data_IF_639704520304
#
_entry.id   IF_639704520304
#
_cell.length_a   1.000
_cell.length_b   1.000
_cell.length_c   1.000
_cell.angle_alpha   90.00
_cell.angle_beta   90.00
_cell.angle_gamma   90.00
#
_symmetry.space_group_name_H-M   'P 1'
#
loop_
_entity.id
_entity.type
_entity.pdbx_description
1 polymer ?
#
# COMPACT_ATOMS: atom_id res chain seq x y z
N UNK A 1 30.07 -46.49 17.94
CA UNK A 1 29.29 -47.90 18.62
C UNK A 1 28.10 -47.22 18.46
N UNK A 2 27.10 -48.25 18.38
CA UNK A 2 25.56 -48.38 18.53
C UNK A 2 24.93 -47.16 17.13
N UNK A 3 24.07 -47.79 16.89
CA UNK A 3 23.49 -48.59 16.48
C UNK A 3 22.68 -49.01 15.11
N UNK A 4 22.98 -50.01 14.19
CA UNK A 4 21.86 -50.76 13.08
C UNK A 4 21.10 -49.65 12.40
N UNK A 5 21.87 -50.35 10.86
CA UNK A 5 21.08 -50.54 9.97
C UNK A 5 21.08 -52.12 9.09
N UNK A 6 19.96 -52.17 8.47
CA UNK A 6 19.47 -53.13 7.64
C UNK A 6 19.60 -54.68 7.92
N UNK A 7 18.23 -55.13 7.58
CA UNK A 7 17.89 -56.47 6.94
C UNK A 7 16.64 -56.43 6.92
N UNK A 8 15.76 -56.32 5.87
CA UNK A 8 15.21 -57.29 4.81
C UNK A 8 14.47 -58.47 5.30
N UNK A 9 13.15 -58.51 5.11
CA UNK A 9 12.03 -60.09 5.25
C UNK A 9 11.70 -59.88 3.76
N UNK A 10 12.35 -60.84 3.27
CA UNK A 10 11.38 -62.03 2.15
C UNK A 10 10.48 -62.08 1.98
N UNK A 11 9.94 -61.97 0.58
CA UNK A 11 8.56 -62.45 0.31
C UNK A 11 7.74 -63.59 0.59
N UNK A 12 6.53 -64.12 0.84
CA UNK A 12 5.78 -64.82 0.84
C UNK A 12 4.88 -65.04 -0.31
N UNK A 13 4.87 -65.17 -1.80
CA UNK A 13 3.25 -64.59 -2.44
C UNK A 13 2.40 -65.62 -2.34
N UNK A 14 1.37 -65.44 -2.26
CA UNK A 14 -0.02 -66.24 -2.94
C UNK A 14 -0.59 -65.36 -3.94
N UNK A 15 -0.61 -65.81 -4.95
CA UNK A 15 -1.80 -65.96 -6.29
C UNK A 15 -2.95 -66.50 -6.00
N UNK A 16 -3.91 -65.76 -6.07
CA UNK A 16 -5.28 -66.31 -6.62
C UNK A 16 -6.06 -65.47 -7.32
N UNK A 17 -5.91 -65.47 -8.82
CA UNK A 17 -7.48 -65.26 -9.29
C UNK A 17 -8.11 -64.39 -9.28
N UNK A 18 -8.34 -63.47 -9.74
CA UNK A 18 -9.95 -62.71 -10.10
C UNK A 18 -9.50 -61.02 -10.68
N UNK A 19 -10.55 -60.79 -11.96
CA UNK A 19 -10.64 -59.79 -12.37
C UNK A 19 -10.63 -58.59 -12.40
N UNK A 20 -10.27 -57.57 -12.48
CA UNK A 20 -11.00 -56.24 -13.43
C UNK A 20 -9.21 -55.30 -13.50
N UNK A 21 -9.01 -55.30 -14.50
CA UNK A 21 -7.29 -54.46 -14.53
C UNK A 21 -7.89 -52.83 -14.18
N UNK A 22 -8.10 -52.05 -13.52
CA UNK A 22 -7.58 -50.89 -13.20
C UNK A 22 -6.50 -50.51 -13.70
N UNK A 23 -6.26 -49.81 -14.77
CA UNK A 23 -5.04 -48.82 -14.97
C UNK A 23 -4.59 -47.87 -13.83
N UNK A 24 -4.44 -47.85 -12.73
CA UNK A 24 -4.07 -46.71 -12.17
C UNK A 24 -3.08 -45.68 -12.92
N UNK A 25 -3.61 -44.90 -13.41
CA UNK A 25 -2.60 -43.64 -13.83
C UNK A 25 -1.94 -43.18 -12.82
N UNK A 26 -0.76 -43.07 -12.17
CA UNK A 26 0.56 -42.25 -11.62
C UNK A 26 -0.38 -40.88 -11.54
N UNK A 27 -1.20 -40.09 -11.30
CA UNK A 27 -1.52 -39.13 -11.14
C UNK A 27 -0.07 -38.50 -10.11
N UNK A 28 0.78 -38.05 -10.57
CA UNK A 28 1.94 -37.11 -9.64
C UNK A 28 1.02 -36.59 -8.90
N UNK A 29 1.24 -36.42 -7.72
CA UNK A 29 1.24 -34.76 -6.69
C UNK A 29 1.24 -34.12 -7.13
N UNK A 30 -0.12 -33.45 -7.29
CA UNK A 30 -0.04 -31.91 -7.88
C UNK A 30 0.44 -31.56 -7.48
N UNK A 31 1.99 -30.64 -7.63
CA UNK A 31 2.91 -29.61 -6.31
C UNK A 31 1.47 -28.64 -6.36
N UNK A 32 1.38 -28.49 -5.13
CA UNK A 32 0.42 -27.83 -4.69
C UNK A 32 1.03 -25.83 -5.27
N UNK A 33 0.05 -25.28 -6.35
CA UNK A 33 0.45 -23.92 -6.99
C UNK A 33 0.85 -23.17 -6.04
N UNK A 34 2.23 -23.01 -5.47
CA UNK A 34 3.07 -21.79 -5.05
C UNK A 34 2.21 -20.49 -4.95
N UNK A 35 1.94 -19.46 -3.47
CA UNK A 35 1.38 -18.41 -3.53
C UNK A 35 1.93 -17.43 -4.60
N UNK A 36 2.71 -17.72 -5.38
CA UNK A 36 3.52 -17.22 -6.24
C UNK A 36 3.01 -16.33 -7.34
N UNK A 37 1.67 -16.91 -7.78
CA UNK A 37 1.00 -16.20 -8.26
C UNK A 37 -0.12 -14.41 -7.97
N UNK A 38 0.08 -15.14 -6.44
CA UNK A 38 -1.14 -13.90 -5.73
C UNK A 38 -0.71 -12.57 -5.52
N UNK A 39 -1.05 -11.36 -6.27
CA UNK A 39 -0.85 -10.03 -6.13
C UNK A 39 -0.80 -9.79 -4.35
N UNK A 40 -0.12 -9.73 -3.67
CA UNK A 40 -0.13 -9.49 -2.11
C UNK A 40 0.64 -7.48 -2.39
N UNK A 41 -0.62 -6.56 -2.35
CA UNK A 41 0.30 -4.98 -2.06
C UNK A 41 0.40 -4.98 -0.25
N UNK A 42 1.88 -4.32 0.01
CA UNK A 42 2.03 -3.66 0.89
C UNK A 42 2.22 -2.29 1.29
N UNK A 43 1.65 -1.52 1.60
CA UNK A 43 2.09 -0.15 2.37
C UNK A 43 2.64 -0.27 3.68
N UNK A 44 3.49 1.06 3.26
CA UNK A 44 4.76 1.42 4.79
C UNK A 44 4.36 2.87 4.32
N UNK A 45 4.16 3.56 5.76
CA UNK A 45 4.49 4.87 5.91
C UNK A 45 6.04 5.21 6.18
N UNK A 46 7.01 6.14 5.24
CA UNK A 46 8.43 5.96 5.76
C UNK A 46 9.04 7.50 5.75
N UNK A 47 9.98 7.58 5.51
CA UNK A 47 10.52 9.03 5.34
C UNK A 47 11.57 8.81 4.68
N UNK A 48 11.87 9.00 3.47
CA UNK A 48 12.98 8.35 2.68
C UNK A 48 14.12 9.30 2.83
N UNK A 49 13.57 10.38 3.44
CA UNK A 49 14.85 11.47 3.41
C UNK A 49 14.29 12.93 4.22
N UNK A 50 15.41 13.63 4.36
CA UNK A 50 14.83 15.03 5.16
C UNK A 50 14.00 14.88 6.61
N UNK A 51 13.09 15.84 7.00
CA UNK A 51 12.62 15.92 8.47
C UNK A 51 11.20 16.68 8.25
N UNK A 52 11.04 17.23 6.83
CA UNK A 52 9.85 17.55 6.71
C UNK A 52 8.74 17.38 5.34
N UNK A 53 8.52 16.12 5.31
CA UNK A 53 7.49 15.22 4.71
C UNK A 53 7.86 13.55 5.44
N UNK A 54 6.91 12.88 5.61
CA UNK A 54 6.77 11.66 5.22
C UNK A 54 6.04 11.18 3.90
N UNK A 55 6.35 9.83 3.76
CA UNK A 55 5.74 8.99 2.09
C UNK A 55 5.27 8.12 2.94
N UNK A 56 4.31 7.35 1.78
CA UNK A 56 3.05 6.48 1.83
C UNK A 56 4.19 5.71 0.49
N UNK A 57 4.78 4.76 0.81
CA UNK A 57 5.27 3.74 0.05
C UNK A 57 4.23 2.57 -0.14
N UNK A 58 4.12 2.52 -1.12
CA UNK A 58 3.53 1.07 -1.99
C UNK A 58 4.14 -0.10 -2.41
N UNK A 59 4.02 -1.34 -3.20
CA UNK A 59 4.65 -2.12 -3.35
C UNK A 59 3.56 -3.31 -3.93
N UNK A 60 3.29 -3.71 -4.60
CA UNK A 60 2.36 -4.96 -5.26
C UNK A 60 3.89 -6.09 -5.37
N UNK A 61 3.26 -6.65 -4.53
CA UNK A 61 4.69 -8.12 -4.85
C UNK A 61 4.04 -9.47 -5.23
N UNK A 62 4.40 -10.32 -6.14
CA UNK A 62 4.11 -11.76 -6.23
C UNK A 62 5.77 -12.62 -6.00
N UNK A 63 4.90 -13.38 -5.07
CA UNK A 63 5.71 -13.76 -4.31
C UNK A 63 6.95 -13.50 -3.31
N UNK A 64 8.25 -13.44 -3.99
CA UNK A 64 9.15 -12.52 -3.16
C UNK A 64 9.44 -11.07 -3.87
N UNK A 65 9.13 -11.07 -4.72
CA UNK A 65 9.05 -10.14 -6.52
C UNK A 65 8.42 -8.70 -6.39
N UNK A 66 9.09 -7.63 -6.33
CA UNK A 66 7.95 -6.38 -6.23
C UNK A 66 7.91 -6.46 -8.08
N UNK A 67 6.60 -6.40 -8.50
CA UNK A 67 6.28 -5.85 -9.97
C UNK A 67 5.58 -5.05 -9.96
N UNK A 68 5.08 -4.28 -8.65
CA UNK A 68 5.44 -2.23 -9.17
C UNK A 68 5.43 -1.76 -7.56
N UNK A 69 5.87 -0.66 -8.02
CA UNK A 69 6.33 0.34 -6.70
C UNK A 69 5.71 1.81 -6.99
N UNK A 70 4.97 2.21 -6.09
CA UNK A 70 4.66 3.63 -5.86
C UNK A 70 5.33 4.50 -5.11
N UNK A 71 5.81 5.55 -4.77
CA UNK A 71 5.93 6.65 -3.44
C UNK A 71 5.45 7.83 -3.92
N UNK A 72 4.37 7.89 -3.05
CA UNK A 72 3.70 9.43 -2.49
C UNK A 72 4.58 10.18 -1.41
N UNK A 73 4.63 11.36 -1.22
CA UNK A 73 5.50 12.11 0.02
C UNK A 73 4.40 13.42 0.22
N UNK A 74 4.00 13.42 1.25
CA UNK A 74 2.72 14.54 2.50
C UNK A 74 3.44 15.54 2.83
N UNK A 75 3.44 16.47 2.66
CA UNK A 75 4.21 17.72 3.15
C UNK A 75 3.63 19.19 3.49
N UNK A 76 3.96 19.36 4.67
CA UNK A 76 3.06 20.93 4.83
C UNK A 76 3.68 21.89 3.65
N UNK A 77 2.61 22.89 2.82
CA UNK A 77 3.34 23.82 2.64
C UNK A 77 2.27 25.37 2.95
N UNK A 78 3.24 26.44 2.51
CA UNK A 78 2.62 27.36 2.71
C UNK A 78 0.78 27.13 2.43
N UNK A 79 -0.45 27.57 3.00
CA UNK A 79 -1.77 28.16 2.43
C UNK A 79 -1.30 29.00 1.67
N UNK A 80 -2.34 28.47 0.64
CA UNK A 80 -2.31 29.50 -0.78
C UNK A 80 -1.03 29.70 -1.45
N UNK A 81 -0.64 28.37 -1.33
CA UNK A 81 0.95 28.45 -2.34
C UNK A 81 -0.12 28.13 -3.82
N UNK A 82 0.76 29.07 -4.96
CA UNK A 82 -0.06 29.15 -6.10
C UNK A 82 -0.02 27.79 -7.16
N UNK A 83 -1.21 27.07 -7.33
CA UNK A 83 -0.57 25.99 -8.05
C UNK A 83 -0.95 24.17 -7.54
N UNK A 84 -0.96 24.76 -6.04
CA UNK A 84 -1.28 23.20 -5.34
C UNK A 84 -2.51 22.85 -4.79
N UNK A 85 -3.47 22.22 -4.63
CA UNK A 85 -4.38 21.36 -4.21
C UNK A 85 -3.87 20.59 -2.43
N UNK A 86 -4.66 21.13 -1.63
CA UNK A 86 -4.52 20.61 -0.39
C UNK A 86 -4.96 19.08 -0.55
N UNK A 87 -4.73 18.15 0.33
CA UNK A 87 -5.03 16.55 0.55
C UNK A 87 -6.67 17.04 1.07
N UNK A 88 -7.87 15.91 0.56
CA UNK A 88 -9.39 16.21 1.18
C UNK A 88 -9.68 16.82 2.15
N UNK A 89 -10.41 17.19 2.89
CA UNK A 89 -11.07 18.19 4.08
C UNK A 89 -10.07 19.24 4.47
N UNK A 90 -9.06 19.85 3.97
CA UNK A 90 -7.86 20.77 4.06
C UNK A 90 -8.94 22.12 4.19
N UNK A 91 -10.23 22.20 3.90
CA UNK A 91 -10.80 23.34 4.72
C UNK A 91 -11.96 22.96 5.24
N UNK A 92 -11.97 21.67 5.72
CA UNK A 92 -13.38 21.15 7.03
C UNK A 92 -12.93 20.32 7.85
N UNK A 93 -13.37 19.71 8.68
CA UNK A 93 -12.87 18.73 10.08
C UNK A 93 -11.41 19.11 10.16
N UNK A 94 -10.78 18.36 9.60
CA UNK A 94 -8.89 18.02 8.95
C UNK A 94 -8.41 19.38 9.49
N UNK A 95 -8.63 20.39 8.99
CA UNK A 95 -8.20 21.52 8.69
C UNK A 95 -7.85 22.11 10.00
N UNK A 96 -8.26 21.37 11.16
CA UNK A 96 -8.13 22.16 12.94
C UNK A 96 -7.16 21.05 13.60
N UNK A 97 -6.48 20.46 12.72
CA UNK A 97 -5.49 19.58 12.93
C UNK A 97 -4.00 20.53 12.03
N UNK A 98 -4.39 21.54 11.63
CA UNK A 98 -2.98 22.33 10.86
C UNK A 98 -2.94 23.93 11.72
N UNK A 99 -1.43 24.07 11.97
CA UNK A 99 -1.22 25.20 12.45
C UNK A 99 -0.25 26.31 11.34
N UNK A 100 0.03 27.49 11.79
CA UNK A 100 0.83 28.09 11.06
C UNK A 100 0.22 28.71 9.81
N UNK A 101 -0.90 28.77 9.21
CA UNK A 101 -1.12 28.87 7.90
C UNK A 101 -1.04 28.39 6.97
N UNK A 102 -0.63 26.97 7.39
CA UNK A 102 0.14 25.68 6.49
C UNK A 102 -1.33 24.61 6.10
N UNK A 103 -1.03 24.10 4.62
CA UNK A 103 -1.74 22.92 4.30
C UNK A 103 -1.63 21.70 3.94
N UNK A 104 -1.39 20.34 4.28
CA UNK A 104 -0.87 19.11 3.84
C UNK A 104 -1.04 18.83 2.14
N UNK A 105 -0.29 18.52 1.17
CA UNK A 105 -0.20 18.31 -0.16
C UNK A 105 0.28 17.06 -0.12
N UNK A 106 0.00 16.18 -0.72
CA UNK A 106 0.16 15.58 -1.65
C UNK A 106 1.29 15.51 -2.26
N UNK A 107 2.96 15.41 -2.59
CA UNK A 107 3.48 15.65 -3.80
C UNK A 107 3.12 15.02 -4.94
N UNK A 108 3.26 14.06 -5.01
CA UNK A 108 2.41 13.13 -6.35
C UNK A 108 1.97 14.38 -7.18
N UNK A 109 0.33 14.12 -6.91
CA UNK A 109 -0.73 15.12 -7.15
C UNK A 109 -0.60 16.41 -7.71
N UNK A 110 0.57 17.45 -6.60
CA UNK A 110 0.91 18.44 -7.14
C UNK A 110 2.51 18.20 -7.68
N UNK A 111 2.39 17.27 -8.68
CA UNK A 111 3.92 17.57 -8.86
C UNK A 111 4.54 18.43 -9.90
N UNK A 112 3.67 18.68 -10.56
CA UNK A 112 4.17 19.88 -11.73
C UNK A 112 4.53 21.04 -10.92
N UNK A 113 3.41 21.66 -9.99
CA UNK A 113 3.74 22.89 -9.34
C UNK A 113 5.15 22.70 -8.24
N UNK A 114 5.23 21.07 -7.76
CA UNK A 114 6.11 20.97 -6.92
C UNK A 114 7.78 21.37 -7.55
N UNK A 115 7.81 20.46 -8.34
CA UNK A 115 8.52 20.14 -9.28
C UNK A 115 9.17 21.41 -9.61
N UNK A 116 8.03 22.73 -10.12
CA UNK A 116 8.50 23.57 -10.69
C UNK A 116 9.25 24.77 -9.45
N UNK A 117 9.03 24.38 -7.99
CA UNK A 117 9.94 25.14 -7.07
C UNK A 117 11.06 24.43 -6.87
N UNK A 118 11.03 23.06 -7.36
CA UNK A 118 12.83 22.16 -7.16
C UNK A 118 13.24 22.98 -8.47
N UNK A 119 13.01 23.37 -8.98
CA UNK A 119 13.85 23.90 -10.52
C UNK A 119 14.15 25.19 -9.68
N UNK A 120 13.26 26.05 -9.29
CA UNK A 120 13.45 27.63 -9.10
C UNK A 120 14.49 27.50 -7.52
N UNK A 121 14.29 26.35 -6.49
CA UNK A 121 14.63 27.07 -4.95
C UNK A 121 16.01 25.68 -5.56
N UNK A 122 16.15 24.83 -6.08
CA UNK A 122 16.82 23.56 -6.00
C UNK A 122 18.03 23.35 -6.66
N UNK A 123 17.32 24.45 -8.21
CA UNK A 123 17.95 24.06 -9.28
C UNK A 123 18.19 22.76 -9.90
N UNK A 124 17.35 22.19 -9.81
CA UNK A 124 16.88 20.80 -10.45
C UNK A 124 16.50 20.91 -11.91
N UNK A 125 17.43 19.57 -12.52
CA UNK A 125 16.81 20.20 -13.89
C UNK A 125 16.25 18.49 -14.68
N UNK A 126 15.55 17.97 -13.68
CA UNK A 126 14.60 17.32 -13.82
C UNK A 126 13.51 17.33 -12.83
N UNK A 127 12.48 16.51 -13.63
CA UNK A 127 11.53 17.01 -12.16
C UNK A 127 11.43 15.53 -11.36
N UNK A 128 10.08 15.64 -10.27
CA UNK A 128 10.94 14.90 -9.18
C UNK A 128 10.09 13.20 -9.83
N UNK A 129 8.69 13.62 -9.96
CA UNK A 129 8.29 11.93 -10.77
C UNK A 129 9.01 11.67 -11.91
N UNK A 130 9.58 12.53 -12.68
CA UNK A 130 10.29 11.38 -13.84
C UNK A 130 11.91 10.94 -12.78
N UNK A 131 11.91 11.26 -12.25
CA UNK A 131 13.41 10.54 -11.52
C UNK A 131 12.60 9.33 -10.07
N UNK A 132 11.82 9.70 -9.39
CA UNK A 132 11.00 8.12 -9.17
C UNK A 132 10.55 7.39 -9.86
N UNK A 133 9.66 7.43 -11.16
CA UNK A 133 10.06 6.34 -11.80
C UNK A 133 10.79 5.76 -12.16
N UNK A 134 12.13 6.38 -12.26
CA UNK A 134 12.96 5.29 -13.18
C UNK A 134 13.63 4.78 -11.55
N UNK A 135 13.24 5.61 -10.57
CA UNK A 135 13.41 4.75 -8.88
C UNK A 135 12.71 3.41 -8.61
N UNK A 136 11.17 3.66 -9.07
CA UNK A 136 10.56 2.60 -9.01
C UNK A 136 10.64 1.14 -10.14
N UNK A 137 10.65 1.83 -11.16
CA UNK A 137 10.93 0.81 -12.48
C UNK A 137 12.14 0.30 -12.35
N UNK A 138 13.50 0.23 -11.80
CA UNK A 138 14.46 -0.08 -11.16
C UNK A 138 14.29 -0.98 -9.93
N UNK A 139 13.18 -1.21 -9.52
CA UNK A 139 12.82 -1.78 -8.12
C UNK A 139 12.31 -3.15 -8.98
N UNK A 140 11.41 -3.14 -9.56
CA UNK A 140 10.44 -4.24 -10.60
C UNK A 140 11.32 -5.11 -10.80
N UNK A 141 10.78 -6.63 -10.90
CA UNK A 141 11.73 -7.44 -10.90
C UNK A 141 12.47 -7.98 -10.23
N UNK A 142 12.64 -7.05 -8.44
CA UNK A 142 13.45 -7.58 -7.49
C UNK A 142 13.20 -8.00 -6.69
N UNK A 143 14.11 -8.56 -5.92
CA UNK A 143 13.65 -8.61 -4.15
C UNK A 143 14.18 -7.84 -3.37
N UNK A 144 13.70 -7.50 -2.26
CA UNK A 144 13.78 -6.47 -0.79
C UNK A 144 15.47 -7.36 -0.76
N UNK A 145 15.80 -8.30 -0.74
CA UNK A 145 17.15 -8.75 -0.33
C UNK A 145 18.17 -8.12 -1.58
N UNK A 146 18.17 -8.63 -2.83
CA UNK A 146 18.63 -7.58 -4.06
C UNK A 146 18.79 -6.17 -3.79
N UNK A 147 17.35 -5.48 -3.18
CA UNK A 147 17.92 -4.03 -3.04
C UNK A 147 18.48 -3.78 -1.99
N UNK A 148 18.60 -4.39 -0.54
CA UNK A 148 19.83 -3.76 0.15
C UNK A 148 21.24 -4.12 -0.03
N UNK A 149 21.37 -5.40 -0.85
CA UNK A 149 22.56 -5.75 -1.70
C UNK A 149 23.09 -4.58 -2.34
N UNK A 150 22.38 -4.02 -3.24
CA UNK A 150 22.78 -2.99 -4.15
C UNK A 150 22.94 -1.71 -3.50
N UNK A 151 22.15 -1.43 -2.47
CA UNK A 151 22.23 -0.37 -1.33
C UNK A 151 23.37 -0.43 -0.96
N UNK A 152 24.17 -1.65 -0.28
CA UNK A 152 25.29 -1.55 0.43
C UNK A 152 26.72 -1.71 -0.61
N UNK A 153 26.41 -2.08 -1.78
CA UNK A 153 27.59 -2.36 -2.76
C UNK A 153 27.77 -0.76 -2.92
N UNK A 154 26.95 0.11 -3.37
CA UNK A 154 26.81 1.33 -3.93
C UNK A 154 26.59 2.70 -3.10
N UNK A 155 27.65 3.34 -2.55
CA UNK A 155 27.40 4.63 -1.77
C UNK A 155 25.94 5.99 -2.39
N UNK A 156 26.10 5.93 -3.54
CA UNK A 156 25.23 6.38 -4.39
C UNK A 156 24.51 5.74 -5.70
N UNK A 157 23.46 5.43 -5.54
CA UNK A 157 22.19 5.06 -6.67
C UNK A 157 22.08 5.84 -7.68
N UNK A 158 21.96 7.18 -7.82
CA UNK A 158 21.20 8.14 -8.81
C UNK A 158 22.79 7.93 -9.67
N UNK A 159 21.82 8.33 -10.73
CA UNK A 159 22.63 8.45 -12.36
C UNK A 159 23.45 7.67 -12.60
N UNK A 160 24.24 6.49 -11.78
CA UNK A 160 24.99 5.49 -12.91
C UNK A 160 24.74 4.10 -12.28
N UNK A 161 23.38 4.04 -11.00
CA UNK A 161 23.12 2.65 -10.99
C UNK A 161 21.97 2.81 -11.30
N UNK A 162 21.10 3.55 -11.10
CA UNK A 162 19.86 3.55 -11.88
C UNK A 162 19.78 5.11 -12.83
N UNK A 163 19.75 4.50 -13.78
CA UNK A 163 19.86 5.48 -14.90
C UNK A 163 18.31 6.25 -14.86
N UNK A 164 18.50 7.95 -15.17
CA UNK A 164 17.61 8.81 -14.89
C UNK A 164 16.95 9.14 -13.58
N UNK A 165 17.54 8.66 -12.63
CA UNK A 165 17.25 8.72 -10.96
C UNK A 165 18.17 10.13 -10.61
N UNK A 166 17.52 10.98 -10.58
CA UNK A 166 18.64 12.49 -10.50
C UNK A 166 18.24 13.00 -8.74
N UNK A 167 17.27 12.61 -8.25
CA UNK A 167 16.87 12.35 -6.93
C UNK A 167 18.20 12.26 -6.18
N UNK A 168 18.84 13.45 -5.06
CA UNK A 168 20.38 13.33 -4.28
C UNK A 168 19.49 12.43 -3.45
N UNK A 169 18.55 11.93 -2.68
CA UNK A 169 17.70 10.67 -1.75
C UNK A 169 17.64 9.69 -2.71
N UNK A 170 17.98 9.26 -3.55
CA UNK A 170 17.40 8.05 -4.28
C UNK A 170 17.89 6.68 -3.35
N UNK A 171 18.88 6.63 -2.85
CA UNK A 171 19.02 5.59 -1.86
C UNK A 171 18.39 4.98 -0.91
N UNK A 172 17.39 6.49 0.08
CA UNK A 172 16.67 6.56 0.23
C UNK A 172 15.47 5.93 0.00
N UNK A 173 15.23 6.39 -1.09
CA UNK A 173 13.62 5.62 -1.88
C UNK A 173 14.21 4.27 -1.86
N UNK A 174 14.52 3.69 -2.72
CA UNK A 174 14.92 2.71 -2.92
C UNK A 174 15.13 1.77 -1.80
N UNK A 175 15.59 2.09 -0.35
CA UNK A 175 15.58 1.56 0.76
C UNK A 175 14.15 1.54 1.58
N UNK A 176 13.37 2.66 1.08
CA UNK A 176 11.94 2.42 1.53
C UNK A 176 11.01 1.78 0.66
N UNK A 177 11.40 1.29 -0.92
CA UNK A 177 10.45 0.19 -1.42
C UNK A 177 10.95 -1.38 -0.85
N UNK A 178 12.03 -1.64 -0.39
CA UNK A 178 12.76 -2.57 0.16
C UNK A 178 12.10 -2.71 1.60
N UNK A 179 12.18 -2.04 2.61
CA UNK A 179 11.53 -2.07 3.86
C UNK A 179 9.95 -1.98 3.95
N UNK A 180 9.34 -1.85 3.09
CA UNK A 180 8.18 -2.10 2.10
C UNK A 180 7.83 -3.32 2.08
N UNK A 181 8.62 -3.98 0.93
CA UNK A 181 8.17 -5.33 0.53
C UNK A 181 8.51 -5.83 1.62
N UNK A 182 9.02 -5.91 2.97
CA UNK A 182 9.38 -6.59 4.00
C UNK A 182 8.63 -5.93 5.21
N UNK A 183 7.72 -5.18 5.43
CA UNK A 183 7.87 -4.67 6.68
C UNK A 183 6.01 -4.31 6.49
N UNK A 184 5.81 -3.57 5.43
CA UNK A 184 4.51 -3.08 4.81
C UNK A 184 3.03 -3.95 5.72
N UNK A 185 1.96 -3.09 5.59
CA UNK A 185 0.55 -4.14 5.81
C UNK A 185 0.79 -4.18 4.56
N UNK A 186 0.39 -5.87 4.94
CA UNK A 186 -0.40 -6.60 3.78
C UNK A 186 -1.71 -6.86 3.79
N UNK A 187 -2.46 -6.44 1.87
CA UNK A 187 -3.61 -6.52 1.36
C UNK A 187 -3.33 -7.59 0.20
N UNK A 188 -4.11 -8.61 0.41
CA UNK A 188 -3.94 -9.85 -0.26
C UNK A 188 -4.78 -9.63 -1.21
N UNK A 189 -4.75 -9.74 -2.74
CA UNK A 189 -5.17 -9.75 -3.81
C UNK A 189 -5.83 -10.79 -4.66
N UNK A 190 -5.83 -11.08 -5.61
CA UNK A 190 -6.48 -12.01 -6.70
C UNK A 190 -4.77 -12.97 -7.33
N UNK A 191 -5.01 -14.29 -7.33
CA UNK A 191 -4.13 -14.52 -8.50
C UNK A 191 -4.18 -13.87 -9.83
N UNK A 192 -2.99 -13.95 -10.36
CA UNK A 192 -2.58 -13.34 -11.79
C UNK A 192 -1.48 -13.86 -12.38
N UNK A 193 -1.65 -13.98 -13.55
CA UNK A 193 -0.29 -14.82 -14.54
C UNK A 193 0.53 -13.87 -15.40
N UNK A 194 0.10 -12.40 -15.13
CA UNK A 194 0.46 -11.45 -15.80
C UNK A 194 1.30 -10.86 -14.86
N UNK A 195 2.59 -10.26 -14.95
CA UNK A 195 3.73 -9.68 -13.67
C UNK A 195 3.43 -7.86 -14.39
N UNK A 196 2.44 -7.47 -15.58
CA UNK A 196 1.97 -6.36 -15.63
C UNK A 196 0.96 -5.40 -14.85
N UNK A 197 1.71 -5.20 -13.54
CA UNK A 197 0.68 -5.06 -12.79
C UNK A 197 0.92 -3.07 -12.13
N UNK A 198 0.37 -2.39 -13.05
CA UNK A 198 0.29 -0.86 -12.31
C UNK A 198 -0.54 -0.43 -11.43
N UNK A 199 0.19 0.51 -10.37
CA UNK A 199 -0.27 0.95 -9.09
C UNK A 199 -0.94 2.41 -9.12
N UNK A 200 -2.32 2.48 -8.72
CA UNK A 200 -2.71 3.69 -8.73
C UNK A 200 -3.22 4.28 -8.00
N UNK A 201 -2.98 5.72 -7.44
CA UNK A 201 -3.19 6.54 -5.77
C UNK A 201 -4.02 7.71 -6.01
N UNK A 202 -5.04 7.31 -5.49
CA UNK A 202 -5.51 8.75 -5.12
C UNK A 202 -5.73 9.17 -3.35
N UNK A 203 -6.00 10.72 -3.13
CA UNK A 203 -6.22 11.01 -1.59
C UNK A 203 -7.89 11.39 -2.05
N UNK A 204 -8.50 10.93 -1.07
CA UNK A 204 -10.54 10.61 -0.60
C UNK A 204 -10.52 11.18 0.44
N UNK A 205 -11.70 11.59 0.49
CA UNK A 205 -12.53 11.74 1.77
C UNK A 205 -13.96 10.83 1.83
N UNK A 206 -13.24 9.32 2.09
CA UNK A 206 -14.50 8.64 2.50
C UNK A 206 -15.15 8.32 3.28
N UNK A 207 -14.96 8.65 4.20
CA UNK A 207 -15.33 8.98 5.88
C UNK A 207 -15.41 10.47 6.47
N UNK A 208 -16.42 10.93 6.93
CA UNK A 208 -16.65 12.01 7.58
C UNK A 208 -15.37 13.54 6.84
N UNK A 209 -15.42 14.44 7.86
CA UNK A 209 -14.83 15.76 7.58
C UNK A 209 -13.47 15.39 7.95
N UNK A 210 -12.75 14.68 9.05
CA UNK A 210 -11.65 14.52 10.47
C UNK A 210 -10.73 14.48 9.62
N UNK A 211 -10.88 13.41 8.74
CA UNK A 211 -9.48 12.74 7.63
C UNK A 211 -9.55 12.71 6.34
N UNK A 212 -8.39 12.09 5.59
CA UNK A 212 -8.49 11.85 4.38
C UNK A 212 -8.43 10.77 4.40
N UNK A 213 -8.31 9.91 3.19
CA UNK A 213 -7.92 8.27 3.00
C UNK A 213 -6.66 8.72 1.47
N UNK A 214 -5.72 7.74 1.77
CA UNK A 214 -5.01 7.46 0.63
C UNK A 214 -5.33 5.95 0.00
N UNK A 215 -5.95 5.73 -1.36
CA UNK A 215 -6.67 4.58 -1.52
C UNK A 215 -5.44 4.24 -2.46
N UNK A 216 -4.50 3.33 -2.82
CA UNK A 216 -4.04 2.61 -3.78
C UNK A 216 -4.13 1.24 -4.48
N UNK A 217 -4.45 1.26 -5.81
CA UNK A 217 -4.89 0.06 -6.48
C UNK A 217 -4.16 -0.64 -7.14
N UNK A 218 -3.74 -1.86 -7.14
CA UNK A 218 -2.76 -2.56 -7.67
C UNK A 218 -3.90 -3.05 -9.02
N UNK A 219 -3.66 -2.93 -10.21
CA UNK A 219 -4.22 -3.13 -11.52
C UNK A 219 -3.95 -4.24 -12.47
N UNK A 220 -4.65 -5.17 -13.03
CA UNK A 220 -4.18 -6.34 -13.77
C UNK A 220 -5.09 -5.95 -14.92
N UNK A 221 -4.65 -5.66 -16.07
CA UNK A 221 -5.81 -5.00 -16.88
C UNK A 221 -6.45 -3.89 -16.49
N UNK A 222 -7.91 -4.58 -16.70
CA UNK A 222 -9.43 -3.49 -16.54
C UNK A 222 -9.36 -3.94 -15.12
N UNK A 223 -9.09 -5.07 -14.27
CA UNK A 223 -9.80 -5.44 -13.11
C UNK A 223 -8.53 -5.51 -11.92
N UNK A 224 -9.15 -4.78 -10.56
CA UNK A 224 -8.29 -4.48 -9.56
C UNK A 224 -7.50 -6.30 -9.30
N UNK A 225 -6.22 -5.85 -9.20
CA UNK A 225 -5.74 -6.98 -8.56
C UNK A 225 -5.63 -7.09 -7.09
N UNK A 226 -5.50 -5.99 -6.73
CA UNK A 226 -5.66 -5.94 -5.29
C UNK A 226 -5.69 -4.19 -4.60
N UNK A 227 -6.05 -4.23 -3.37
CA UNK A 227 -6.21 -2.61 -2.97
C UNK A 227 -6.07 -2.09 -1.51
N UNK A 228 -5.51 -1.63 -1.13
CA UNK A 228 -4.93 -0.72 0.21
C UNK A 228 -5.83 0.16 0.47
N UNK A 229 -6.04 0.47 1.30
CA UNK A 229 -6.90 2.18 2.18
C UNK A 229 -6.74 2.33 3.33
N UNK A 230 -5.59 3.54 3.95
CA UNK A 230 -5.23 3.88 4.75
C UNK A 230 -6.47 5.38 4.84
N UNK A 231 -6.58 5.75 5.85
CA UNK A 231 -7.17 7.16 6.59
C UNK A 231 -6.00 7.89 7.02
N UNK A 232 -5.38 9.31 7.32
CA UNK A 232 -4.93 9.73 8.20
C UNK A 232 -5.81 11.06 8.93
N UNK A 233 -5.51 11.07 10.40
CA UNK A 233 -6.50 11.84 11.43
C UNK A 233 -5.53 12.54 12.26
N UNK A 234 -6.12 13.72 12.35
CA UNK A 234 -5.12 14.21 13.43
C UNK A 234 -6.26 14.30 15.12
N UNK A 235 -5.41 13.57 15.93
CA UNK A 235 -5.90 12.82 16.64
C UNK A 235 -5.18 13.45 18.33
N UNK A 236 -5.74 12.98 19.61
CA UNK A 236 -4.73 13.44 20.61
C UNK A 236 -3.77 12.79 20.85
N UNK A 237 -2.54 12.73 21.45
CA UNK A 237 -1.27 12.84 20.90
C UNK A 237 -0.87 11.18 21.91
N UNK A 238 -1.93 11.42 23.16
CA UNK A 238 -1.63 10.16 23.91
C UNK A 238 -2.20 8.67 23.34
N UNK A 239 -1.44 7.55 23.60
CA UNK A 239 -1.65 6.52 22.76
C UNK A 239 -1.43 5.72 21.64
N UNK A 240 -0.94 7.33 20.71
CA UNK A 240 -1.03 6.78 18.77
C UNK A 240 0.37 7.62 18.58
N UNK A 241 1.01 6.64 17.66
CA UNK A 241 2.02 6.72 16.94
C UNK A 241 1.93 7.89 15.77
N UNK A 242 2.46 8.81 15.51
CA UNK A 242 2.39 9.64 14.88
C UNK A 242 3.20 9.08 13.50
N UNK A 243 3.10 9.70 11.96
CA UNK A 243 3.06 9.07 11.04
C UNK A 243 4.83 9.71 11.02
N UNK A 244 5.79 9.17 10.32
CA UNK A 244 7.11 9.33 10.09
C UNK A 244 7.25 11.17 10.33
N UNK A 245 8.12 11.22 10.85
CA UNK A 245 8.50 13.24 11.07
C UNK A 245 7.84 13.55 11.88
N UNK A 246 6.99 13.25 12.25
CA UNK A 246 5.62 14.16 13.72
C UNK A 246 6.51 14.38 15.04
N UNK A 247 8.07 13.76 15.17
CA UNK A 247 8.64 14.20 16.51
C UNK A 247 9.55 15.22 16.20
N UNK A 248 9.53 15.32 14.59
CA UNK A 248 10.64 16.68 13.81
C UNK A 248 9.91 17.89 12.98
N UNK A 249 10.37 18.12 11.85
CA UNK A 249 10.15 19.54 11.23
C UNK A 249 8.86 19.00 10.71
N UNK A 250 8.63 18.36 10.32
CA UNK A 250 6.77 18.13 9.81
C UNK A 250 6.02 18.24 11.03
N UNK A 251 5.96 17.79 12.34
CA UNK A 251 5.09 17.89 13.46
C UNK A 251 5.22 19.29 13.78
N UNK A 252 6.02 20.22 13.13
CA UNK A 252 5.82 21.97 13.67
C UNK A 252 4.74 22.29 13.48
N UNK A 253 4.04 21.82 12.39
CA UNK A 253 2.74 21.78 11.53
C UNK A 253 1.16 21.91 12.39
N UNK A 254 1.57 21.15 13.44
CA UNK A 254 0.41 20.33 14.53
C UNK A 254 0.56 21.49 15.72
N UNK A 255 -1.07 21.48 16.04
CA UNK A 255 -1.33 21.94 17.05
C UNK A 255 -0.69 21.24 18.50
N UNK A 256 -0.86 22.55 19.60
CA UNK A 256 -0.24 21.44 20.68
C UNK A 256 -1.19 20.58 21.36
N UNK A 257 -0.34 19.57 21.77
CA UNK A 257 -1.38 17.66 21.78
C UNK A 257 -1.23 17.10 20.70
N UNK A 258 -1.77 17.42 19.68
CA UNK A 258 -2.15 16.73 18.93
C UNK A 258 -1.08 15.75 17.89
N UNK A 259 -1.54 14.54 17.41
CA UNK A 259 -0.63 14.14 16.12
C UNK A 259 -1.03 13.74 14.85
N UNK A 260 -0.30 13.97 14.01
CA UNK A 260 -1.30 13.10 12.61
C UNK A 260 -1.02 11.65 12.36
N UNK A 261 -1.85 10.54 12.33
CA UNK A 261 -1.61 9.46 12.74
C UNK A 261 -2.26 8.78 11.59
N UNK A 262 -1.83 7.80 10.51
CA UNK A 262 -2.22 6.65 9.93
C UNK A 262 -2.84 5.50 10.64
N UNK A 263 -4.36 5.50 10.46
CA UNK A 263 -5.68 4.62 11.31
C UNK A 263 -5.15 3.24 10.87
N UNK A 264 -4.30 2.87 9.63
CA UNK A 264 -3.63 1.59 9.38
C UNK A 264 -3.00 0.99 10.84
N UNK A 265 -1.34 1.74 10.76
CA UNK A 265 -0.36 1.39 11.72
C UNK A 265 -0.97 1.96 13.23
N UNK A 266 -1.93 2.85 13.63
CA UNK A 266 -2.78 2.76 14.33
C UNK A 266 -4.45 1.81 14.71
N UNK A 267 -4.35 1.01 14.41
CA UNK A 267 -5.80 0.45 14.21
C UNK A 267 -6.14 -0.31 15.31
N UNK A 268 -5.43 -1.06 15.54
CA UNK A 268 -5.69 -1.20 17.28
C UNK A 268 -6.28 -0.31 17.85
N UNK A 269 -5.52 0.77 18.25
CA UNK A 269 -5.75 1.59 19.56
C UNK A 269 -6.99 2.76 18.65
N UNK A 270 -7.05 3.12 17.83
CA UNK A 270 -7.93 3.55 16.86
C UNK A 270 -9.56 2.84 16.64
N UNK A 271 -9.53 1.41 16.83
CA UNK A 271 -10.63 0.29 16.42
C UNK A 271 -11.19 0.47 17.85
N UNK A 272 -10.17 0.40 18.85
CA UNK A 272 -10.52 0.74 20.59
C UNK A 272 -11.61 2.19 20.87
N UNK A 273 -11.18 3.23 19.86
CA UNK A 273 -11.97 4.51 20.19
C UNK A 273 -13.48 4.23 19.61
N UNK A 274 -13.09 3.36 17.94
CA UNK A 274 -14.75 3.43 17.25
C UNK A 274 -15.67 2.23 18.30
N UNK A 275 -15.29 1.47 19.06
CA UNK A 275 -16.05 0.35 20.27
C UNK A 275 -16.48 1.61 21.15
N UNK A 276 -15.37 2.26 22.10
CA UNK A 276 -16.01 3.19 23.26
C UNK A 276 -16.47 4.18 22.25
N UNK A 277 -16.37 4.95 21.61
CA UNK A 277 -17.66 6.25 20.98
C UNK A 277 -18.62 5.76 19.91
N UNK A 278 -17.92 5.44 19.55
CA UNK A 278 -18.87 5.04 17.65
C UNK A 278 -20.16 3.60 17.99
N UNK A 279 -19.89 2.78 19.06
CA UNK A 279 -20.20 1.32 19.22
C UNK A 279 -20.05 0.70 18.38
N UNK A 280 -18.87 0.24 17.50
CA UNK A 280 -18.28 -0.07 16.70
C UNK A 280 -18.19 -1.79 17.69
N UNK A 281 -18.64 -2.62 16.48
CA UNK A 281 -18.98 -4.27 16.92
C UNK A 281 -17.59 -5.13 16.66
N UNK A 282 -16.79 -4.23 15.63
CA UNK A 282 -15.48 -4.79 15.05
C UNK A 282 -14.39 -4.04 15.22
N UNK A 283 -12.97 -4.14 14.33
CA UNK A 283 -11.81 -3.23 14.71
C UNK A 283 -11.90 -2.71 13.14
N UNK A 284 -11.82 -1.84 12.91
CA UNK A 284 -11.35 -0.78 11.24
C UNK A 284 -10.85 -1.47 10.28
N UNK A 285 -9.74 -2.35 10.73
CA UNK A 285 -9.46 -3.03 9.58
C UNK A 285 -10.25 -4.22 9.04
N UNK A 286 -10.94 -4.77 9.93
CA UNK A 286 -11.52 -6.22 9.43
C UNK A 286 -12.72 -5.55 8.42
N UNK A 287 -13.34 -4.73 8.58
CA UNK A 287 -14.28 -3.98 7.30
C UNK A 287 -13.23 -3.23 6.20
N UNK A 288 -12.35 -2.59 6.51
CA UNK A 288 -11.43 -2.26 5.15
C UNK A 288 -11.10 -3.31 4.76
N UNK A 289 -10.35 -4.49 5.15
CA UNK A 289 -9.68 -5.73 4.08
C UNK A 289 -11.55 -6.36 3.40
N UNK A 290 -12.53 -6.08 4.17
CA UNK A 290 -13.91 -6.98 3.15
C UNK A 290 -14.33 -6.24 2.09
N UNK A 291 -13.99 -4.69 2.37
CA UNK A 291 -13.90 -3.92 0.96
C UNK A 291 -12.66 -4.15 -0.06
N UNK A 292 -11.94 -4.14 -0.15
CA UNK A 292 -10.80 -4.07 -0.60
C UNK A 292 -10.96 -5.83 -0.94
N UNK A 293 -11.15 -6.90 -0.56
CA UNK A 293 -11.33 -8.04 -0.97
C UNK A 293 -12.37 -8.32 -1.94
N UNK A 294 -13.71 -7.52 -1.56
CA UNK A 294 -14.72 -7.15 -2.35
C UNK A 294 -14.07 -6.57 -3.63
N UNK A 295 -13.55 -5.44 -3.71
CA UNK A 295 -13.17 -4.96 -5.18
C UNK A 295 -12.24 -5.74 -5.86
N UNK A 296 -11.46 -6.84 -5.38
CA UNK A 296 -11.16 -7.53 -5.66
C UNK A 296 -11.23 -8.43 -6.81
N UNK A 297 -10.71 -8.70 -8.32
CA UNK A 297 -11.37 -8.97 -9.47
C UNK A 297 -12.10 -8.21 -10.46
N UNK A 298 -12.65 -6.96 -9.82
CA UNK A 298 -13.60 -6.39 -10.82
C UNK A 298 -12.90 -5.30 -11.24
N UNK A 299 -14.02 -4.67 -12.04
CA UNK A 299 -13.63 -3.58 -13.00
C UNK A 299 -14.03 -2.04 -12.20
N UNK A 300 -13.54 -1.14 -12.66
CA UNK A 300 -14.55 0.10 -11.99
C UNK A 300 -15.50 0.39 -12.26
N UNK A 301 -16.26 -0.13 -13.97
CA UNK A 301 -17.54 -0.43 -13.88
C UNK A 301 -18.73 -1.56 -13.40
N UNK A 302 -18.29 -2.09 -13.04
CA UNK A 302 -18.74 -3.32 -11.82
C UNK A 302 -18.78 -2.64 -10.23
N UNK A 303 -17.75 -1.47 -10.23
CA UNK A 303 -17.77 -1.62 -8.64
C UNK A 303 -18.88 -0.09 -8.66
N UNK A 304 -18.93 1.07 -9.75
CA UNK A 304 -19.91 1.94 -10.08
C UNK A 304 -20.99 1.16 -10.46
N UNK A 305 -21.68 -0.29 -10.52
CA UNK A 305 -22.70 -0.32 -10.76
C UNK A 305 -23.50 -0.83 -9.49
N UNK A 306 -22.39 -1.15 -8.90
CA UNK A 306 -23.03 -1.95 -7.73
C UNK A 306 -23.21 -1.02 -6.87
N UNK A 307 -22.51 0.55 -6.78
CA UNK A 307 -22.77 1.57 -5.88
C UNK A 307 -24.08 2.23 -6.44
N UNK A 308 -24.25 2.14 -7.81
CA UNK A 308 -25.93 2.60 -7.82
C UNK A 308 -26.98 1.44 -7.47
N UNK A 309 -26.59 0.30 -7.93
CA UNK A 309 -28.07 -0.39 -7.38
C UNK A 309 -27.96 -0.40 -5.89
N UNK A 310 -26.99 0.11 -4.83
CA UNK A 310 -27.08 -0.67 -3.46
C UNK A 310 -27.25 1.25 -2.70
N UNK A 311 -28.12 1.39 -2.14
CA UNK A 311 -28.24 2.54 -1.49
C UNK A 311 -27.24 2.40 -0.24
N UNK A 312 -26.81 1.29 0.16
CA UNK A 312 -25.79 1.14 1.34
C UNK A 312 -25.28 0.01 0.76
N UNK A 313 -23.40 -0.18 0.58
CA UNK A 313 -22.75 -1.20 0.09
C UNK A 313 -22.23 -2.20 1.14
N UNK A 314 -23.05 -1.61 2.55
CA UNK A 314 -22.72 -2.64 3.55
C UNK A 314 -23.91 -3.99 3.64
N UNK A 315 -24.76 -3.54 2.71
CA UNK A 315 -25.53 -4.92 2.13
C UNK A 315 -25.29 -5.91 1.26
N UNK A 316 -24.07 -5.32 0.70
CA UNK A 316 -23.36 -6.43 -0.48
C UNK A 316 -21.87 -6.58 0.13
N UNK A 317 -21.08 -5.85 0.74
CA UNK A 317 -19.91 -6.04 1.20
C UNK A 317 -19.51 -6.94 2.59
N UNK A 318 -19.71 -8.31 2.52
CA UNK A 318 -20.25 -8.91 3.04
C UNK A 318 -19.03 -9.20 3.95
N UNK A 319 -19.02 -8.89 5.19
CA UNK A 319 -17.70 -8.47 6.55
C UNK A 319 -17.73 -6.66 6.56
N UNK A 320 -18.00 -6.18 5.83
CA UNK A 320 -17.91 -4.34 6.03
C UNK A 320 -19.23 -3.81 6.77
N UNK A 321 -18.97 -3.18 7.96
CA UNK A 321 -19.49 -2.45 8.89
C UNK A 321 -19.49 -1.33 9.24
N UNK A 322 -18.37 -0.87 8.74
CA UNK A 322 -18.37 0.79 8.38
C UNK A 322 -19.43 1.54 7.81
N UNK A 323 -20.06 2.40 8.26
CA UNK A 323 -20.97 3.30 7.42
C UNK A 323 -20.72 3.73 6.58
N UNK A 324 -19.75 4.38 6.30
CA UNK A 324 -18.84 4.66 5.21
C UNK A 324 -18.44 3.55 4.12
N UNK A 325 -19.01 2.90 3.82
CA UNK A 325 -19.09 1.82 2.91
C UNK A 325 -18.46 2.17 1.53
N UNK A 326 -20.02 2.67 1.23
CA UNK A 326 -20.14 3.72 -0.01
C UNK A 326 -18.63 4.32 -0.27
N UNK A 327 -18.33 5.33 0.06
CA UNK A 327 -17.54 6.30 -0.04
C UNK A 327 -15.70 5.35 0.29
N UNK A 328 -15.81 4.19 0.59
CA UNK A 328 -14.41 3.44 0.59
C UNK A 328 -14.32 2.69 -0.92
N UNK A 329 -15.41 2.62 -1.55
CA UNK A 329 -15.48 1.80 -2.70
C UNK A 329 -15.88 2.96 -4.07
N UNK A 330 -16.46 3.95 -3.31
CA UNK A 330 -16.04 5.30 -4.34
C UNK A 330 -14.51 5.12 -4.51
N UNK A 331 -13.68 5.47 -3.69
CA UNK A 331 -12.14 6.03 -3.48
C UNK A 331 -11.60 4.78 -4.27
N UNK A 332 -11.83 3.65 -4.22
CA UNK A 332 -11.19 2.48 -5.30
C UNK A 332 -11.17 3.09 -6.34
N UNK A 333 -12.62 3.15 -6.96
CA UNK A 333 -13.19 3.34 -7.95
C UNK A 333 -12.40 4.71 -8.61
N UNK A 334 -12.23 5.80 -7.92
CA UNK A 334 -11.36 6.75 -8.02
C UNK A 334 -9.94 6.41 -8.39
N UNK A 335 -9.29 5.98 -7.76
CA UNK A 335 -8.33 5.90 -8.12
C UNK A 335 -8.08 4.85 -9.32
N UNK A 336 -8.58 3.80 -9.83
CA UNK A 336 -9.30 3.29 -11.27
C UNK A 336 -8.97 3.86 -12.59
N UNK A 337 -9.78 5.31 -12.11
CA UNK A 337 -9.56 6.34 -13.11
C UNK A 337 -8.61 7.19 -13.39
N UNK A 338 -7.89 7.18 -12.31
CA UNK A 338 -6.74 8.33 -12.10
C UNK A 338 -5.47 8.01 -13.46
#
# INVERSE_FOLDING_TARGET
>A
MNKLGRKIVTLAAAVLMGGSIATFSTFGAAKAATDDNQVVLKQLDTAPHGKQAFAVTTVAMKGDKIVAAYIDEFQFVKKGTKGMTPVPNSTKGFAKGVKNKQMLISKATNDEAYSGLMKKEAKSTQGRLQSLDAIEKYTVGKTAAQLNTALAKNKKMQKKVISGATLADTNGYVKSIAQTATKGYATKGIDVTDDNITLKQVEAAPHGTDSFAVTTVAMNGDKVAAASIDEFQFVAKKGFKGVPNSNSDFGKAYPKGKVLISKQVNDKAYSALMKKIGKAKQDRMTSVNAITTYASGKTADQLKNDLNAHSKMTDVVSGATLEDTNGYVQSIVDAINK
#
